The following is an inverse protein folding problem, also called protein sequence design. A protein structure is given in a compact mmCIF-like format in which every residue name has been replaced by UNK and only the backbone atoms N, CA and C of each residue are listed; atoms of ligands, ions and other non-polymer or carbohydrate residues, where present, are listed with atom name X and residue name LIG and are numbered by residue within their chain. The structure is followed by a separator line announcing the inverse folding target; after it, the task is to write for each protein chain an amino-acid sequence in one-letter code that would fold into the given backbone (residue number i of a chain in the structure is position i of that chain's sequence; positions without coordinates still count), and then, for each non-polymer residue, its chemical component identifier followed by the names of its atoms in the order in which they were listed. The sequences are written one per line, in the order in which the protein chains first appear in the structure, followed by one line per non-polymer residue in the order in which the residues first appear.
data_IF_129564868006
#
_entry.id   IF_129564868006
#
_cell.length_a   1.000
_cell.length_b   1.000
_cell.length_c   1.000
_cell.angle_alpha   90.00
_cell.angle_beta   90.00
_cell.angle_gamma   90.00
#
_symmetry.space_group_name_H-M   'P 1'
#
loop_
_entity.id
_entity.type
_entity.pdbx_description
1 polymer ?
#
# COMPACT_ATOMS: atom_id res chain seq x y z
N UNK A 1 0.29 -10.19 -31.98
CA UNK A 1 0.69 -10.53 -30.87
C UNK A 1 -0.25 -10.47 -29.99
N UNK A 2 0.23 -12.22 -29.45
CA UNK A 2 -0.82 -12.26 -28.04
C UNK A 2 -0.31 -11.40 -26.92
N UNK A 3 -1.56 -11.53 -26.29
CA UNK A 3 -1.42 -10.99 -24.75
C UNK A 3 -0.16 -11.43 -24.11
N UNK A 4 -0.02 -12.77 -24.13
CA UNK A 4 1.43 -13.56 -22.96
C UNK A 4 2.91 -12.78 -23.45
N UNK A 5 2.72 -12.22 -25.16
CA UNK A 5 3.90 -12.11 -25.54
C UNK A 5 4.31 -10.60 -25.00
N UNK A 6 3.29 -9.50 -24.91
CA UNK A 6 3.39 -8.63 -24.49
C UNK A 6 3.92 -8.66 -23.04
N UNK A 7 2.92 -9.28 -22.23
CA UNK A 7 3.51 -9.65 -20.89
C UNK A 7 4.66 -10.26 -20.49
N UNK A 8 5.38 -10.91 -21.05
CA UNK A 8 6.56 -11.41 -20.99
C UNK A 8 7.48 -10.47 -21.32
N UNK A 9 7.53 -9.41 -22.13
CA UNK A 9 8.06 -8.38 -22.43
C UNK A 9 8.14 -6.81 -21.78
N UNK A 10 7.56 -7.24 -20.76
CA UNK A 10 7.67 -5.46 -19.97
C UNK A 10 8.44 -5.93 -19.07
N UNK A 11 9.61 -5.59 -19.01
CA UNK A 11 11.01 -6.08 -18.13
C UNK A 11 10.52 -5.04 -16.40
N UNK A 12 9.10 -3.80 -16.83
CA UNK A 12 8.88 -2.94 -15.51
C UNK A 12 7.93 -3.83 -15.01
N UNK A 13 7.23 -4.54 -15.36
CA UNK A 13 6.65 -5.94 -14.67
C UNK A 13 7.26 -6.76 -14.06
N UNK A 14 8.17 -7.39 -14.46
CA UNK A 14 8.91 -8.35 -14.23
C UNK A 14 9.40 -7.80 -13.20
N UNK A 15 10.28 -6.78 -12.78
CA UNK A 15 10.94 -6.16 -11.75
C UNK A 15 10.16 -6.06 -10.47
N UNK A 16 9.00 -5.19 -10.74
CA UNK A 16 7.63 -4.99 -10.09
C UNK A 16 6.78 -6.15 -9.43
N UNK A 17 7.19 -7.71 -10.09
CA UNK A 17 6.70 -8.95 -9.49
C UNK A 17 7.57 -9.58 -8.68
N UNK A 18 8.98 -9.09 -9.41
CA UNK A 18 10.22 -9.86 -8.25
C UNK A 18 10.43 -9.14 -7.35
N UNK A 19 10.40 -7.44 -7.20
CA UNK A 19 10.10 -7.01 -5.81
C UNK A 19 9.03 -7.34 -4.97
N UNK A 20 7.79 -7.39 -5.32
CA UNK A 20 6.74 -7.55 -4.97
C UNK A 20 6.53 -9.54 -4.24
N UNK A 21 7.58 -10.47 -4.70
CA UNK A 21 8.14 -11.97 -4.86
C UNK A 21 9.07 -11.67 -3.65
N UNK A 22 9.95 -10.85 -3.22
CA UNK A 22 11.09 -10.96 -2.54
C UNK A 22 10.83 -11.00 -1.64
N UNK A 23 9.91 -10.25 -0.64
CA UNK A 23 9.42 -9.97 0.55
C UNK A 23 8.77 -11.83 1.15
N UNK A 24 8.09 -12.33 -0.05
CA UNK A 24 7.98 -13.93 0.49
C UNK A 24 8.62 -14.50 1.16
N UNK A 25 10.61 -14.09 0.07
CA UNK A 25 11.85 -14.76 0.15
C UNK A 25 12.31 -14.64 1.46
N UNK A 26 12.21 -13.25 2.04
CA UNK A 26 12.96 -12.68 3.14
C UNK A 26 12.03 -12.65 4.28
N UNK A 27 10.76 -12.79 4.25
CA UNK A 27 9.66 -13.22 5.50
C UNK A 27 10.18 -14.27 6.74
N UNK A 28 10.46 -15.13 6.06
CA UNK A 28 11.04 -16.47 7.36
C UNK A 28 12.10 -16.16 8.04
N UNK A 29 12.90 -15.62 7.30
CA UNK A 29 14.11 -15.17 8.14
C UNK A 29 14.65 -13.73 8.62
N UNK A 30 13.30 -12.96 9.11
CA UNK A 30 13.36 -11.89 9.75
C UNK A 30 12.40 -11.94 10.94
N UNK A 31 12.65 -11.53 11.90
CA UNK A 31 11.63 -11.34 12.73
C UNK A 31 10.30 -10.57 12.49
N UNK A 32 9.10 -10.77 12.84
CA UNK A 32 7.90 -9.97 12.00
C UNK A 32 8.27 -8.64 12.38
N UNK A 33 8.64 -8.31 13.73
CA UNK A 33 8.82 -7.13 14.57
C UNK A 33 10.02 -6.33 13.59
N UNK A 34 11.04 -6.58 13.63
CA UNK A 34 11.77 -5.94 12.96
C UNK A 34 11.59 -5.80 11.11
N UNK A 35 10.47 -6.85 10.49
CA UNK A 35 10.14 -6.40 9.55
C UNK A 35 9.61 -5.46 9.42
N UNK A 36 8.45 -5.37 9.73
CA UNK A 36 7.25 -4.49 9.94
C UNK A 36 8.08 -2.93 9.94
N UNK A 37 9.19 -2.60 11.01
CA UNK A 37 9.92 -1.96 11.00
C UNK A 37 10.47 -1.36 9.81
N UNK A 38 11.52 -2.13 8.72
CA UNK A 38 12.21 -2.38 8.16
C UNK A 38 11.62 -1.45 6.72
N UNK A 39 10.45 -1.63 6.68
CA UNK A 39 8.99 -2.28 5.92
C UNK A 39 8.79 -0.76 5.65
N UNK A 40 8.26 0.06 7.21
CA UNK A 40 7.79 1.53 7.27
C UNK A 40 9.22 2.23 7.02
N UNK A 41 10.38 2.27 7.47
CA UNK A 41 11.65 2.87 6.42
C UNK A 41 11.70 2.87 5.25
N UNK A 42 11.61 1.77 4.82
CA UNK A 42 11.78 1.71 3.00
C UNK A 42 10.45 2.56 2.49
N UNK A 43 8.62 2.73 3.03
CA UNK A 43 8.33 3.41 2.89
C UNK A 43 8.24 5.04 2.61
N UNK A 44 8.75 5.12 4.13
CA UNK A 44 8.97 6.90 4.50
C UNK A 44 10.12 7.21 3.06
N UNK A 45 11.25 6.45 2.94
CA UNK A 45 12.78 6.98 1.95
C UNK A 45 12.15 6.48 0.37
N UNK A 46 11.27 5.53 0.27
CA UNK A 46 10.79 5.61 -1.33
C UNK A 46 9.70 7.24 -1.42
N UNK A 47 8.64 7.34 -0.36
CA UNK A 47 7.43 7.78 -0.05
C UNK A 47 8.48 9.09 -0.56
N UNK A 48 9.08 9.57 0.52
CA UNK A 48 9.91 10.81 0.33
C UNK A 48 10.41 11.08 -0.18
N UNK A 49 11.61 10.66 -0.86
CA UNK A 49 11.95 10.53 -1.68
C UNK A 49 11.74 11.02 -3.42
N UNK A 50 10.39 10.02 -3.78
CA UNK A 50 9.46 10.55 -4.65
C UNK A 50 8.83 11.68 -4.69
N UNK A 51 8.14 12.40 -3.25
CA UNK A 51 7.87 13.51 -3.41
C UNK A 51 8.79 14.82 -3.60
N UNK A 52 10.21 14.48 -3.06
CA UNK A 52 10.73 15.28 -3.87
C UNK A 52 11.81 15.25 -5.53
N UNK A 53 10.98 14.49 -6.18
CA UNK A 53 11.57 13.96 -7.56
C UNK A 53 10.34 14.31 -8.17
N UNK A 54 9.02 14.83 -7.38
CA UNK A 54 7.99 14.80 -8.04
C UNK A 54 7.32 16.54 -7.71
N UNK A 55 8.39 16.87 -7.02
CA UNK A 55 7.80 18.56 -6.56
C UNK A 55 8.15 19.80 -7.44
N UNK A 56 8.82 19.41 -8.60
CA UNK A 56 9.39 20.07 -9.63
C UNK A 56 7.71 20.53 -10.25
N UNK A 57 7.29 19.03 -10.86
CA UNK A 57 5.69 19.13 -11.48
C UNK A 57 5.02 19.52 -10.73
N UNK A 58 4.57 19.41 -9.22
CA UNK A 58 3.69 19.38 -8.84
C UNK A 58 3.86 21.36 -8.44
N UNK A 59 5.05 21.70 -8.43
CA UNK A 59 5.21 23.58 -8.58
C UNK A 59 4.90 24.16 -9.42
N UNK A 60 5.43 23.12 -10.63
CA UNK A 60 5.34 23.76 -12.16
C UNK A 60 3.07 24.04 -12.51
N UNK A 61 2.50 22.77 -12.15
CA UNK A 61 0.88 22.94 -11.99
C UNK A 61 0.54 24.25 -11.27
N UNK A 62 1.31 24.20 -9.84
CA UNK A 62 0.59 25.63 -9.19
C UNK A 62 0.99 26.85 -9.53
N UNK A 63 1.86 26.85 -10.71
CA UNK A 63 2.24 28.61 -11.38
C UNK A 63 2.32 28.39 -12.18
N UNK A 64 1.40 27.46 -13.33
CA UNK A 64 1.28 27.93 -14.77
C UNK A 64 0.54 26.53 -14.91
N UNK A 65 -0.69 27.31 -15.98
CA UNK A 65 -2.05 26.99 -16.50
C UNK A 65 -1.40 25.31 -16.67
N UNK A 66 -2.07 24.48 -16.70
CA UNK A 66 -1.89 23.19 -17.56
C UNK A 66 -3.04 22.43 -17.28
N UNK A 67 -3.08 20.99 -18.35
CA UNK A 67 -4.19 20.35 -18.46
C UNK A 67 -4.77 19.64 -17.28
N UNK A 68 -6.42 19.91 -16.39
CA UNK A 68 -6.88 19.59 -15.54
C UNK A 68 -6.61 17.81 -15.43
N UNK A 69 -6.27 16.83 -16.40
CA UNK A 69 -5.87 15.98 -16.73
C UNK A 69 -4.34 15.80 -16.24
N UNK A 70 -2.86 16.50 -16.07
CA UNK A 70 -2.15 16.73 -15.34
C UNK A 70 -1.88 17.00 -14.08
N UNK A 71 -3.12 17.95 -13.48
CA UNK A 71 -3.16 18.23 -12.27
C UNK A 71 -3.64 17.20 -11.17
N UNK A 72 -5.11 16.60 -11.95
CA UNK A 72 -5.54 15.39 -11.42
C UNK A 72 -4.03 14.62 -10.61
N UNK A 73 -3.51 13.91 -11.67
CA UNK A 73 -2.89 12.86 -11.72
C UNK A 73 -1.58 13.45 -10.53
N UNK A 74 -1.09 14.90 -11.01
CA UNK A 74 -0.16 15.15 -10.19
C UNK A 74 -0.40 15.38 -8.41
N UNK A 75 -1.93 15.48 -8.41
CA UNK A 75 -2.38 16.23 -7.06
C UNK A 75 -2.40 14.80 -6.40
N UNK A 76 -2.83 13.65 -7.33
CA UNK A 76 -3.28 12.73 -6.43
C UNK A 76 -2.28 11.70 -6.19
N UNK A 77 -1.06 11.66 -6.77
CA UNK A 77 0.45 11.01 -6.57
C UNK A 77 0.95 11.92 -5.14
N UNK A 78 1.05 13.32 -5.25
CA UNK A 78 1.84 13.78 -3.81
C UNK A 78 0.89 13.88 -2.69
N UNK A 79 -0.33 13.63 -2.77
CA UNK A 79 -1.40 12.66 -1.54
C UNK A 79 -1.36 12.40 -1.14
N UNK A 80 -1.51 11.07 -2.08
CA UNK A 80 -1.19 9.48 -1.96
C UNK A 80 0.47 9.41 -1.22
N UNK A 81 1.74 10.22 -1.70
CA UNK A 81 3.43 9.73 -0.93
C UNK A 81 3.34 10.30 0.40
N UNK A 82 2.65 11.60 0.25
CA UNK A 82 2.39 12.63 1.62
C UNK A 82 1.54 11.68 2.71
N UNK A 83 0.41 11.42 2.68
CA UNK A 83 -0.33 10.12 2.91
C UNK A 83 0.40 8.95 3.46
N UNK A 84 1.21 8.19 2.66
CA UNK A 84 2.09 6.94 3.31
C UNK A 84 2.92 7.30 3.44
N UNK A 85 4.11 8.48 3.41
CA UNK A 85 5.09 9.11 4.24
C UNK A 85 4.58 9.50 5.84
N UNK A 86 3.97 10.12 6.32
CA UNK A 86 3.44 10.68 6.81
C UNK A 86 2.83 9.43 7.97
N UNK A 87 1.97 8.36 7.67
CA UNK A 87 1.72 7.63 8.14
C UNK A 87 2.32 6.11 8.65
N UNK A 88 3.77 6.32 7.90
CA UNK A 88 4.74 5.14 8.05
C UNK A 88 5.71 5.65 8.97
N UNK A 89 5.69 7.50 9.17
CA UNK A 89 6.34 7.95 10.30
C UNK A 89 5.44 7.58 11.80
N UNK A 90 4.14 8.00 11.41
CA UNK A 90 3.48 7.92 12.76
C UNK A 90 3.24 6.37 13.32
N UNK A 91 3.03 5.38 11.99
CA UNK A 91 3.12 4.31 12.82
C UNK A 91 4.23 4.05 13.08
N UNK A 92 5.27 4.09 12.79
CA UNK A 92 6.73 4.04 13.40
C UNK A 92 6.96 4.27 14.74
N UNK A 93 6.59 5.60 15.16
CA UNK A 93 6.30 6.59 16.23
C UNK A 93 6.11 5.64 17.25
N UNK A 94 4.61 5.09 16.75
CA UNK A 94 3.12 4.28 17.49
C UNK A 94 4.18 3.35 17.90
N UNK A 95 5.03 2.33 16.97
CA UNK A 95 5.30 1.42 17.36
C UNK A 95 6.81 1.46 18.56
N UNK A 96 7.61 2.42 18.63
CA UNK A 96 8.65 3.00 19.22
C UNK A 96 8.15 3.37 20.80
N UNK A 97 6.71 3.92 20.87
CA UNK A 97 6.24 4.00 21.96
C UNK A 97 5.66 3.15 22.68
N UNK A 98 5.44 1.77 22.21
CA UNK A 98 5.16 0.36 22.97
C UNK A 98 3.42 0.41 22.48
N UNK A 99 3.32 0.87 21.55
CA UNK A 99 1.62 0.84 20.59
C UNK A 99 0.53 1.41 21.36
N UNK A 100 0.41 2.26 22.42
CA UNK A 100 -0.69 3.26 22.64
C UNK A 100 -1.67 3.82 22.03
N UNK A 101 -2.98 3.39 22.23
CA UNK A 101 -4.24 2.91 21.54
C UNK A 101 -4.64 4.10 21.01
N UNK A 102 -4.09 5.69 22.22
CA UNK A 102 -5.01 6.71 21.81
C UNK A 102 -3.94 7.19 20.54
N UNK A 103 -2.86 7.03 20.10
CA UNK A 103 -2.17 7.27 18.33
C UNK A 103 -3.06 7.15 17.15
N UNK A 104 -3.96 5.66 17.21
CA UNK A 104 -4.47 4.81 16.01
C UNK A 104 -5.99 5.81 16.52
N UNK A 105 -6.35 6.00 17.70
CA UNK A 105 -7.58 6.45 17.47
C UNK A 105 -7.47 8.11 17.10
N UNK A 106 -6.11 8.54 16.97
CA UNK A 106 -5.85 10.54 16.85
C UNK A 106 -6.49 10.59 15.44
N UNK A 107 -7.00 11.90 15.54
CA UNK A 107 -7.85 12.69 14.81
C UNK A 107 -6.18 12.71 13.56
N UNK A 108 -5.02 12.53 13.79
CA UNK A 108 -3.84 12.57 13.16
C UNK A 108 -3.91 11.58 12.58
N UNK A 109 -3.68 10.31 12.80
CA UNK A 109 -4.30 9.26 12.47
C UNK A 109 -4.88 8.86 11.12
N UNK A 110 -5.96 9.66 11.35
CA UNK A 110 -7.14 9.61 10.51
C UNK A 110 -6.95 10.67 8.99
N UNK A 111 -6.37 11.47 9.27
CA UNK A 111 -5.54 12.52 8.53
C UNK A 111 -4.73 11.86 7.82
N UNK A 112 -4.12 10.89 7.95
CA UNK A 112 -2.60 10.60 6.83
C UNK A 112 -3.83 9.89 6.27
N UNK A 113 -4.13 8.89 6.64
CA UNK A 113 -5.50 7.65 6.02
C UNK A 113 -6.52 8.50 4.98
N UNK A 114 -6.74 9.73 5.35
CA UNK A 114 -7.45 10.67 4.50
C UNK A 114 -7.18 10.89 3.17
N UNK A 115 -5.50 11.88 3.28
CA UNK A 115 -4.87 11.78 2.48
C UNK A 115 -4.59 10.63 1.04
N UNK A 116 -4.23 9.55 2.12
CA UNK A 116 -4.28 8.66 0.85
C UNK A 116 -5.70 8.16 0.22
N UNK A 117 -6.36 8.47 0.79
CA UNK A 117 -7.75 7.75 -0.03
C UNK A 117 -7.99 9.10 -0.80
N UNK A 118 -7.91 10.51 -0.65
CA UNK A 118 -7.57 11.43 -1.71
C UNK A 118 -6.62 11.22 -2.83
N UNK A 119 -5.69 10.74 -2.35
CA UNK A 119 -5.07 10.58 -3.16
C UNK A 119 -4.93 9.32 -4.59
N UNK A 120 -5.73 8.34 -4.15
CA UNK A 120 -6.49 7.25 -4.51
C UNK A 120 -7.88 8.29 -5.35
N UNK A 121 -8.73 8.79 -5.31
CA UNK A 121 -9.59 9.22 -5.42
C UNK A 121 -8.99 10.38 -7.08
N UNK A 122 -8.03 11.16 -6.73
CA UNK A 122 -7.27 11.78 -7.50
C UNK A 122 -6.75 11.21 -8.55
N UNK A 123 -6.36 9.72 -8.63
CA UNK A 123 -5.79 9.04 -9.40
C UNK A 123 -6.98 8.18 -10.09
N UNK A 124 -8.05 7.89 -9.60
CA UNK A 124 -9.29 7.63 -10.17
C UNK A 124 -10.24 8.42 -11.01
N UNK A 125 -10.02 9.44 -11.23
CA UNK A 125 -10.43 10.05 -11.69
C UNK A 125 -9.60 10.95 -12.80
N UNK A 126 -8.15 11.04 -12.72
CA UNK A 126 -6.63 11.08 -13.81
C UNK A 126 -7.05 10.24 -14.91
N UNK A 127 -7.01 11.01 -16.18
CA UNK A 127 -7.54 10.53 -16.88
C UNK A 127 -5.77 9.49 -17.42
N UNK A 128 -6.19 8.43 -18.07
CA UNK A 128 -5.46 7.09 -17.99
C UNK A 128 -5.19 7.03 -19.71
N UNK A 129 -4.63 8.59 -20.25
CA UNK A 129 -3.90 8.16 -21.29
C UNK A 129 -2.47 7.49 -21.61
N UNK A 130 -2.41 6.58 -22.22
CA UNK A 130 -1.45 5.63 -22.79
C UNK A 130 -1.35 6.01 -23.72
N UNK A 131 -1.56 6.80 -24.56
CA UNK A 131 -0.57 6.90 -25.70
C UNK A 131 -1.32 6.57 -27.27
N UNK A 132 -2.45 5.81 -27.37
CA UNK A 132 -2.83 5.75 -28.80
C UNK A 132 -4.61 5.13 -28.61
N UNK A 133 -4.99 5.71 -28.07
CA UNK A 133 -6.65 5.74 -27.22
C UNK A 133 -6.88 5.71 -25.86
N UNK A 134 -7.43 6.62 -25.41
CA UNK A 134 -7.72 6.35 -23.74
C UNK A 134 -9.26 5.38 -23.95
N UNK A 135 -8.28 4.49 -23.06
CA UNK A 135 -9.72 3.72 -22.71
C UNK A 135 -11.05 4.64 -22.12
N UNK A 136 -11.84 4.75 -22.45
CA UNK A 136 -12.78 5.58 -22.51
C UNK A 136 -13.10 5.05 -20.69
N UNK A 137 -12.70 5.74 -19.52
CA UNK A 137 -13.11 5.06 -18.75
C UNK A 137 -14.34 5.06 -18.44
N UNK A 138 -14.71 3.63 -18.01
CA UNK A 138 -16.12 3.03 -18.13
C UNK A 138 -17.00 3.87 -16.80
N UNK A 139 -17.03 4.92 -16.44
CA UNK A 139 -17.70 5.45 -15.19
C UNK A 139 -19.05 4.85 -15.07
N UNK A 140 -19.38 3.55 -15.47
CA UNK A 140 -20.58 2.92 -14.93
C UNK A 140 -19.66 1.64 -14.19
N UNK A 141 -18.69 1.11 -14.80
CA UNK A 141 -17.79 0.09 -13.54
C UNK A 141 -17.62 0.97 -12.84
N UNK A 142 -16.77 2.58 -12.58
CA UNK A 142 -15.91 2.74 -11.40
C UNK A 142 -17.10 3.62 -10.32
N UNK A 143 -18.38 3.72 -11.05
CA UNK A 143 -19.76 4.10 -10.05
C UNK A 143 -19.84 2.52 -9.23
N UNK A 144 -20.00 1.42 -10.28
CA UNK A 144 -20.31 -0.13 -9.59
C UNK A 144 -18.88 -0.32 -8.10
N UNK A 145 -17.98 -0.28 -8.59
CA UNK A 145 -17.04 -0.56 -7.85
C UNK A 145 -16.95 0.34 -6.72
N UNK A 146 -17.47 2.24 -6.66
CA UNK A 146 -17.57 2.55 -5.50
C UNK A 146 -18.75 2.05 -4.75
N UNK A 147 -19.89 1.94 -4.98
CA UNK A 147 -20.99 1.13 -5.02
C UNK A 147 -20.41 0.25 -3.68
N UNK A 148 -20.27 -0.99 -4.50
CA UNK A 148 -19.67 -2.10 -3.95
C UNK A 148 -18.83 -1.99 -2.60
N UNK A 149 -18.19 -1.31 -2.56
CA UNK A 149 -16.47 -0.81 -1.80
C UNK A 149 -17.62 -0.31 -0.60
N UNK A 150 -18.06 0.74 -0.95
CA UNK A 150 -19.11 1.20 0.39
C UNK A 150 -20.06 0.51 0.38
N UNK A 151 -21.13 -0.42 0.22
CA UNK A 151 -21.50 -1.34 0.81
C UNK A 151 -20.74 -1.87 1.72
N UNK A 152 -19.73 -2.51 1.37
CA UNK A 152 -18.85 -3.60 2.14
C UNK A 152 -18.16 -2.69 3.33
N UNK A 153 -17.93 -1.53 3.08
CA UNK A 153 -17.16 -0.55 4.23
C UNK A 153 -18.25 -0.59 5.09
N UNK A 154 -19.96 0.24 4.83
CA UNK A 154 -20.36 0.40 5.70
C UNK A 154 -20.96 -0.71 6.48
N UNK A 155 -21.37 -2.04 5.83
CA UNK A 155 -21.26 -3.14 6.13
C UNK A 155 -20.48 -3.32 7.32
N UNK A 156 -19.01 -3.59 7.09
CA UNK A 156 -18.01 -3.87 7.97
C UNK A 156 -18.48 -2.98 9.54
N UNK A 157 -18.74 -1.75 9.07
CA UNK A 157 -18.75 -0.86 10.18
C UNK A 157 -20.03 -0.80 11.16
N UNK A 158 -20.83 -1.17 10.56
CA UNK A 158 -21.72 -1.54 11.36
C UNK A 158 -22.44 -2.82 11.69
N UNK A 159 -22.37 -3.63 11.42
CA UNK A 159 -22.56 -5.16 11.33
C UNK A 159 -21.42 -5.83 12.30
N UNK A 160 -20.46 -5.03 12.61
CA UNK A 160 -19.36 -5.70 13.12
C UNK A 160 -19.11 -6.60 12.96
N UNK A 161 -19.29 -7.60 12.35
CA UNK A 161 -18.90 -9.06 12.32
C UNK A 161 -17.99 -9.88 13.22
N UNK A 162 -18.40 -10.61 13.77
CA UNK A 162 -17.06 -11.34 14.80
C UNK A 162 -16.30 -12.46 13.59
N UNK A 163 -14.80 -11.88 13.43
CA UNK A 163 -13.94 -12.31 12.67
C UNK A 163 -13.19 -13.16 13.51
N UNK A 164 -13.57 -13.32 14.57
CA UNK A 164 -12.66 -14.00 15.54
C UNK A 164 -11.99 -15.54 15.25
N UNK A 165 -13.62 -16.43 14.50
CA UNK A 165 -12.79 -17.23 13.93
C UNK A 165 -12.10 -17.58 12.69
N UNK A 166 -12.43 -16.03 11.85
CA UNK A 166 -10.99 -16.34 10.85
C UNK A 166 -10.00 -15.86 11.19
N UNK A 167 -9.80 -15.33 12.10
CA UNK A 167 -7.90 -14.60 12.92
C UNK A 167 -7.93 -16.01 12.95
N UNK A 168 -8.63 -16.90 14.32
CA UNK A 168 -7.57 -17.82 14.92
C UNK A 168 -7.33 -19.29 13.70
N UNK A 169 -8.13 -19.34 12.76
CA UNK A 169 -7.96 -19.95 11.46
C UNK A 169 -6.90 -19.55 10.76
N UNK A 170 -6.32 -18.38 10.62
CA UNK A 170 -5.30 -17.61 10.08
C UNK A 170 -3.81 -17.72 11.17
N UNK A 171 -4.14 -17.25 12.47
CA UNK A 171 -3.30 -17.23 13.43
C UNK A 171 -2.63 -19.19 13.15
N UNK A 172 -3.36 -20.42 13.47
CA UNK A 172 -2.76 -21.37 13.25
C UNK A 172 -2.07 -21.79 11.90
N UNK A 173 -2.85 -21.38 10.85
CA UNK A 173 -1.67 -21.31 9.56
C UNK A 173 -0.09 -20.80 9.43
N UNK A 174 -0.67 -19.48 9.99
CA UNK A 174 0.88 -18.54 9.83
C UNK A 174 1.74 -19.22 11.08
N UNK A 175 1.49 -19.49 12.22
CA UNK A 175 2.24 -20.08 13.30
C UNK A 175 3.01 -21.02 12.96
N UNK A 176 2.04 -21.90 12.35
CA UNK A 176 2.75 -23.46 12.22
C UNK A 176 3.85 -23.35 11.10
N UNK A 177 4.08 -22.30 10.27
CA UNK A 177 5.11 -21.69 9.35
C UNK A 177 6.31 -20.99 10.17
N UNK A 178 6.06 -20.12 11.27
CA UNK A 178 6.59 -19.58 12.43
C UNK A 178 7.86 -20.66 13.42
N UNK A 179 7.08 -22.07 13.75
CA UNK A 179 7.39 -22.43 14.43
C UNK A 179 8.55 -23.87 14.00
N UNK A 180 8.55 -23.89 12.42
CA UNK A 180 8.95 -25.52 12.56
C UNK A 180 10.79 -25.33 12.72
N UNK A 181 11.08 -26.38 13.61
CA UNK A 181 12.36 -26.34 14.08
C UNK A 181 13.17 -27.09 13.63
N UNK A 182 14.28 -26.24 12.71
CA UNK A 182 15.44 -26.91 12.24
C UNK A 182 16.48 -27.09 13.21
N UNK A 183 16.81 -28.11 13.25
CA UNK A 183 17.92 -28.62 13.91
C UNK A 183 17.66 -28.74 15.75
N UNK A 184 17.10 -29.44 16.32
CA UNK A 184 17.73 -30.47 17.45
C UNK A 184 18.40 -31.38 17.07
N UNK A 185 19.67 -31.09 17.20
CA UNK A 185 21.27 -31.57 16.57
C UNK A 185 20.83 -32.82 18.17
N UNK A 186 20.93 -33.94 18.21
CA UNK A 186 21.10 -34.60 19.24
C UNK A 186 23.07 -34.62 19.38
N UNK A 187 23.87 -33.73 19.76
CA UNK A 187 24.86 -33.89 19.82
C UNK A 187 25.08 -35.06 21.32
N UNK A 188 25.10 -36.23 21.07
CA UNK A 188 26.00 -37.40 21.58
C UNK A 188 26.31 -37.15 22.84
N UNK A 189 26.70 -37.82 24.20
CA UNK A 189 27.34 -37.81 25.14
C UNK A 189 28.80 -38.56 24.17
N UNK A 190 29.78 -38.48 24.91
CA UNK A 190 30.42 -39.14 26.51
C UNK A 190 30.32 -38.09 27.80
#
# INVERSE_FOLDING_TARGET
MTLAARFRRSLTLWIGLASALSYWIVAPFLPTNLQTEWLRVFMIVFSGTAIVAWFPAFREIVLRPSPVSAQQSIMGQVMFLTGVCGGAIWLLLWRMDGQPAWMVNSDLNGFWIYLVSLGCFYSLIAPKDMAKEPPRTRWGRVAWAFVISLVLGFGIVHMRPDITPVVDWLKQRVSEVATSPAHSSPLHKP
#
